data_IF_632001188238
#
_entry.id   IF_632001188238
#
_cell.length_a   1.000
_cell.length_b   1.000
_cell.length_c   1.000
_cell.angle_alpha   90.00
_cell.angle_beta   90.00
_cell.angle_gamma   90.00
#
_symmetry.space_group_name_H-M   'P 1'
#
loop_
_entity.id
_entity.type
_entity.pdbx_description
1 polymer ?
#
# COMPACT_ATOMS: atom_id res chain seq x y z
N UNK A 1 -16.44 4.08 13.91
CA UNK A 1 -17.01 4.90 12.39
C UNK A 1 -15.99 6.13 12.38
N UNK A 2 -16.22 7.30 13.23
CA UNK A 2 -15.23 8.04 13.22
C UNK A 2 -14.41 8.15 13.76
N UNK A 3 -13.82 7.21 14.68
CA UNK A 3 -12.44 6.97 15.35
C UNK A 3 -11.81 6.27 14.12
N UNK A 4 -11.92 5.67 13.31
CA UNK A 4 -11.27 4.55 12.65
C UNK A 4 -11.30 5.03 11.68
N UNK A 5 -11.81 6.34 10.79
CA UNK A 5 -11.40 7.42 10.15
C UNK A 5 -10.02 8.32 10.47
N UNK A 6 -10.23 8.80 11.38
CA UNK A 6 -9.38 9.22 12.06
C UNK A 6 -7.60 8.55 12.05
N UNK A 7 -7.86 7.31 12.94
CA UNK A 7 -7.02 6.79 13.07
C UNK A 7 -6.23 6.48 11.79
N UNK A 8 -7.51 5.99 10.52
CA UNK A 8 -6.03 5.46 9.02
C UNK A 8 -5.81 7.03 8.71
N UNK A 9 -6.08 8.18 8.97
CA UNK A 9 -5.47 9.38 8.76
C UNK A 9 -4.08 9.67 9.26
N UNK A 10 -4.49 9.25 10.89
CA UNK A 10 -2.82 9.34 11.67
C UNK A 10 -1.93 8.72 10.76
N UNK A 11 -2.05 6.94 10.57
CA UNK A 11 -1.44 6.14 10.15
C UNK A 11 -0.86 6.56 8.71
N UNK A 12 -1.74 7.10 7.63
CA UNK A 12 -1.33 7.74 6.45
C UNK A 12 -0.04 8.50 6.53
N UNK A 13 -0.55 9.33 6.96
CA UNK A 13 0.30 10.42 7.80
C UNK A 13 1.60 10.15 8.37
N UNK A 14 1.44 9.28 9.52
CA UNK A 14 2.92 8.57 9.90
C UNK A 14 3.63 7.88 8.67
N UNK A 15 2.93 7.00 7.32
CA UNK A 15 3.45 6.26 6.88
C UNK A 15 4.23 6.87 5.56
N UNK A 16 3.55 8.41 5.40
CA UNK A 16 4.53 9.37 4.17
C UNK A 16 5.66 10.07 5.06
N UNK A 17 5.60 10.07 5.96
CA UNK A 17 6.66 10.16 6.52
C UNK A 17 7.77 9.60 6.78
N UNK A 18 7.26 8.33 7.35
CA UNK A 18 8.17 7.25 7.20
C UNK A 18 8.94 6.62 5.88
N UNK A 19 8.15 7.11 4.82
CA UNK A 19 8.71 7.41 3.61
C UNK A 19 9.32 8.63 3.14
N UNK A 20 10.03 9.34 3.48
CA UNK A 20 10.49 10.62 3.76
C UNK A 20 9.50 11.40 2.65
N UNK A 21 8.41 11.63 2.45
CA UNK A 21 7.35 12.69 2.26
C UNK A 21 6.62 12.97 3.07
N UNK A 22 5.94 14.66 2.83
CA UNK A 22 5.91 15.41 3.53
C UNK A 22 4.52 14.97 3.78
N UNK A 23 3.39 15.20 4.55
CA UNK A 23 1.66 14.45 4.97
C UNK A 23 1.12 15.50 4.40
N UNK A 24 1.33 16.46 2.93
CA UNK A 24 0.87 17.42 2.16
C UNK A 24 -0.14 16.76 1.57
N UNK A 25 -1.45 17.59 1.46
CA UNK A 25 -2.29 17.29 0.29
C UNK A 25 -2.20 16.70 -1.50
N UNK A 26 -1.05 18.15 -1.30
CA UNK A 26 -0.46 18.07 -2.64
C UNK A 26 0.72 16.88 -3.06
N UNK A 27 1.81 16.49 -2.23
CA UNK A 27 2.34 15.80 -1.95
C UNK A 27 1.96 14.18 -2.45
N UNK A 28 0.90 13.93 -1.60
CA UNK A 28 -0.15 12.74 -1.66
C UNK A 28 -0.88 12.89 -2.96
N UNK A 29 -1.90 13.45 -3.39
CA UNK A 29 -2.47 13.73 -4.87
C UNK A 29 -1.62 13.52 -6.07
N UNK A 30 -0.19 13.96 -6.01
CA UNK A 30 0.97 14.16 -7.23
C UNK A 30 1.17 12.45 -7.16
N UNK A 31 2.20 12.11 -6.13
CA UNK A 31 2.52 10.82 -6.02
C UNK A 31 1.49 9.43 -6.16
N UNK A 32 0.52 9.44 -5.26
CA UNK A 32 -0.56 8.87 -6.03
C UNK A 32 -1.01 8.60 -7.46
N UNK A 33 -1.50 9.74 -7.71
CA UNK A 33 -2.25 9.59 -9.49
C UNK A 33 -0.79 9.33 -10.45
N UNK A 34 0.54 9.27 -9.86
CA UNK A 34 1.28 8.95 -10.81
C UNK A 34 1.52 7.23 -10.52
N UNK A 35 0.91 6.71 -9.69
CA UNK A 35 1.09 5.38 -9.45
C UNK A 35 -0.32 4.88 -9.83
N UNK A 36 -1.47 5.13 -9.82
CA UNK A 36 -2.64 4.57 -9.85
C UNK A 36 -3.51 4.48 -11.38
N UNK A 37 -3.16 3.56 -11.47
CA UNK A 37 -4.31 3.17 -12.96
C UNK A 37 -5.69 3.38 -12.61
N UNK A 38 -6.10 4.11 -13.30
CA UNK A 38 -7.78 4.82 -12.93
C UNK A 38 -8.21 6.24 -13.19
N UNK A 39 -9.23 6.57 -12.64
CA UNK A 39 -9.90 7.95 -12.78
C UNK A 39 -8.46 8.76 -11.30
N UNK A 40 -8.00 9.82 -12.31
CA UNK A 40 -7.09 10.63 -11.20
C UNK A 40 -7.79 11.30 -9.84
N UNK A 41 -7.08 11.15 -8.59
CA UNK A 41 -7.80 11.51 -7.61
C UNK A 41 -7.23 13.17 -7.82
N UNK A 42 -8.47 13.94 -7.21
CA UNK A 42 -8.50 15.81 -6.49
C UNK A 42 -7.57 15.81 -5.56
N UNK A 43 -6.95 16.78 -5.20
CA UNK A 43 -6.52 17.52 -4.35
C UNK A 43 -7.16 17.36 -3.02
N UNK A 44 -8.78 18.02 -3.70
CA UNK A 44 -9.75 17.87 -2.15
C UNK A 44 -10.09 16.60 -2.02
N UNK A 45 -10.33 15.63 -3.27
CA UNK A 45 -10.29 14.18 -2.55
C UNK A 45 -9.39 13.36 -1.35
N UNK A 46 -7.66 13.48 -1.75
CA UNK A 46 -7.16 13.11 -0.95
C UNK A 46 -6.95 13.88 -0.15
N UNK A 47 -7.02 15.74 0.19
CA UNK A 47 -7.43 16.26 1.58
C UNK A 47 -8.59 15.23 2.30
N UNK A 48 -9.56 14.78 2.14
CA UNK A 48 -10.29 14.15 2.79
C UNK A 48 -10.13 12.97 3.50
N UNK A 49 -8.96 12.28 2.74
CA UNK A 49 -8.37 11.19 3.67
C UNK A 49 -6.73 11.61 4.22
N UNK A 50 -6.10 12.48 4.38
CA UNK A 50 -5.52 12.78 5.42
C UNK A 50 -6.35 13.78 6.32
N UNK A 51 -7.41 14.37 6.30
CA UNK A 51 -8.44 14.81 7.33
C UNK A 51 -9.03 13.64 8.27
N UNK A 52 -9.21 12.52 7.38
CA UNK A 52 -10.11 11.28 8.29
C UNK A 52 -11.77 11.31 8.65
N UNK A 53 -11.98 12.11 7.37
CA UNK A 53 -12.97 12.31 6.78
C UNK A 53 -13.70 11.12 5.95
N UNK A 54 -13.07 10.40 5.17
CA UNK A 54 -13.02 9.11 4.14
C UNK A 54 -12.10 8.23 4.26
N UNK A 55 -12.43 7.02 4.31
CA UNK A 55 -11.82 5.84 3.60
C UNK A 55 -11.58 5.30 2.25
N UNK A 56 -10.65 5.39 2.00
CA UNK A 56 -10.64 5.19 0.76
C UNK A 56 -11.07 3.39 0.15
N UNK A 57 -10.99 3.08 -0.92
CA UNK A 57 -11.96 2.30 -1.90
C UNK A 57 -10.93 0.96 -1.73
N UNK A 58 -10.91 -0.01 -1.65
CA UNK A 58 -9.45 -1.16 -1.93
C UNK A 58 -8.32 -0.97 -2.67
N UNK A 59 -8.98 -0.63 -3.67
CA UNK A 59 -8.16 -0.62 -5.02
C UNK A 59 -7.26 0.45 -4.74
N UNK A 60 -7.72 1.90 -4.28
CA UNK A 60 -7.25 2.84 -4.05
C UNK A 60 -5.52 2.92 -2.51
N UNK A 61 -6.25 2.32 -1.32
CA UNK A 61 -5.75 1.23 -0.31
C UNK A 61 -4.78 0.67 -0.48
N UNK A 62 -4.77 -0.23 -1.92
CA UNK A 62 -3.62 -0.98 -2.60
C UNK A 62 -2.50 -0.17 -3.20
N UNK A 63 -3.17 0.76 -3.77
CA UNK A 63 -1.83 1.70 -4.54
C UNK A 63 -1.02 2.44 -3.44
N UNK A 64 -1.63 2.93 -2.34
CA UNK A 64 -1.16 4.02 -1.09
C UNK A 64 0.36 2.63 -0.59
N UNK A 65 -0.04 1.76 -0.12
CA UNK A 65 0.38 0.71 0.24
C UNK A 65 1.49 0.24 -0.33
N UNK A 66 1.52 -0.03 -1.82
CA UNK A 66 2.34 -0.07 -2.60
C UNK A 66 3.77 0.93 -2.44
N UNK A 67 2.46 2.21 -2.64
CA UNK A 67 4.04 3.30 -2.44
C UNK A 67 4.46 3.59 -1.21
N UNK A 68 3.54 3.49 -0.40
CA UNK A 68 4.75 3.64 1.17
C UNK A 68 4.94 2.51 1.96
N UNK A 69 5.24 1.38 0.63
CA UNK A 69 6.05 0.31 1.54
C UNK A 69 5.32 -0.07 2.92
N UNK A 70 4.23 -0.07 2.89
CA UNK A 70 3.12 -0.92 3.90
C UNK A 70 2.46 -1.68 3.22
N UNK A 71 1.74 -2.67 4.38
CA UNK A 71 0.63 -3.45 3.91
C UNK A 71 -0.67 -2.79 4.13
N UNK A 72 -2.01 -3.07 3.30
CA UNK A 72 -2.67 -2.80 3.13
C UNK A 72 -3.78 -2.79 4.83
N UNK A 73 -3.52 -3.71 5.59
CA UNK A 73 -3.93 -4.15 6.77
C UNK A 73 -3.75 -3.11 7.56
N UNK A 74 -2.07 -2.98 7.58
CA UNK A 74 -1.65 -1.93 8.58
C UNK A 74 -1.89 -0.41 8.56
N UNK A 75 -2.54 0.09 6.72
CA UNK A 75 -3.02 1.34 7.04
C UNK A 75 -4.36 1.50 7.53
N UNK A 76 -5.15 0.45 6.81
CA UNK A 76 -6.75 0.28 6.77
C UNK A 76 -7.06 0.18 8.73
N UNK A 77 -7.27 -0.93 9.34
CA UNK A 77 -7.02 -1.38 10.72
C UNK A 77 -6.29 -0.97 11.63
N UNK A 78 -4.71 -1.33 11.35
CA UNK A 78 -3.76 -0.94 11.58
C UNK A 78 -3.79 -1.27 13.12
N UNK A 79 -3.90 -2.92 13.18
CA UNK A 79 -3.55 -3.89 14.18
C UNK A 79 -1.78 -4.05 13.14
N UNK A 80 -1.06 -4.16 13.31
CA UNK A 80 0.25 -4.81 13.22
C UNK A 80 -0.15 -6.53 13.30
N UNK A 81 -1.05 -6.96 12.42
CA UNK A 81 -1.21 -7.94 12.27
C UNK A 81 -0.01 -8.79 11.75
N UNK A 82 0.81 -9.35 12.65
CA UNK A 82 2.10 -10.09 11.83
C UNK A 82 1.70 -11.11 10.92
N UNK A 83 2.85 -10.70 9.44
CA UNK A 83 3.30 -11.65 8.54
C UNK A 83 2.52 -12.69 8.53
N UNK A 84 1.21 -12.12 7.23
CA UNK A 84 0.81 -13.03 6.19
C UNK A 84 0.94 -12.31 5.10
N UNK A 85 2.02 -11.51 4.87
CA UNK A 85 2.56 -11.13 2.92
C UNK A 85 3.88 -11.30 3.09
N UNK A 86 4.76 -12.38 3.34
CA UNK A 86 6.26 -12.70 2.99
C UNK A 86 5.45 -13.14 2.06
N UNK A 87 4.93 -13.04 0.78
CA UNK A 87 4.73 -13.68 -0.73
C UNK A 87 4.66 -13.09 -1.88
N UNK A 88 4.98 -12.00 -2.03
CA UNK A 88 4.98 -11.57 -3.16
C UNK A 88 6.08 -10.89 -3.72
N UNK A 89 7.61 -11.14 -3.05
CA UNK A 89 8.65 -9.83 -3.77
C UNK A 89 9.67 -11.06 -3.78
N UNK A 90 9.36 -12.33 -3.78
CA UNK A 90 10.64 -12.78 -4.45
C UNK A 90 10.42 -13.79 -5.97
N UNK A 91 9.31 -13.51 -6.54
CA UNK A 91 8.60 -14.33 -7.54
C UNK A 91 8.38 -13.59 -9.14
N UNK A 92 9.46 -12.49 -9.05
CA UNK A 92 9.23 -11.77 -10.45
C UNK A 92 10.65 -11.56 -10.29
N UNK A 93 11.46 -13.05 -10.59
CA UNK A 93 12.61 -12.83 -11.15
C UNK A 93 12.94 -14.01 -11.35
N UNK A 94 12.44 -15.49 -12.01
CA UNK A 94 12.79 -16.56 -12.21
C UNK A 94 11.69 -16.89 -13.40
N UNK A 95 11.94 -16.66 -14.53
CA UNK A 95 11.48 -17.68 -15.97
C UNK A 95 10.94 -18.50 -15.32
N UNK A 96 10.10 -19.14 -16.63
CA UNK A 96 9.20 -20.31 -16.44
C UNK A 96 10.09 -22.04 -16.56
N UNK A 97 12.06 -21.49 -15.97
CA UNK A 97 12.06 -22.77 -16.59
C UNK A 97 12.83 -23.84 -15.47
N UNK A 98 12.93 -23.06 -14.23
CA UNK A 98 13.43 -24.06 -13.25
C UNK A 98 12.68 -25.38 -12.35
N UNK A 99 11.58 -25.13 -12.93
CA UNK A 99 10.73 -26.51 -12.15
C UNK A 99 11.18 -27.96 -12.40
N UNK A 100 11.47 -28.33 -13.72
CA UNK A 100 11.93 -29.21 -14.05
C UNK A 100 13.19 -29.63 -13.52
N UNK A 101 13.88 -28.52 -12.91
CA UNK A 101 15.45 -29.30 -12.87
C UNK A 101 15.46 -29.59 -11.04
N UNK A 102 14.14 -28.72 -10.34
CA UNK A 102 14.73 -28.96 -8.60
C UNK A 102 13.77 -30.11 -8.90
N UNK A 103 13.28 -31.02 -9.67
CA UNK A 103 12.59 -32.39 -9.46
C UNK A 103 13.76 -33.38 -9.33
N UNK A 104 14.10 -33.26 -10.39
CA UNK A 104 15.78 -33.93 -10.73
C UNK A 104 16.48 -34.22 -9.51
N UNK A 105 16.35 -32.93 -8.74
CA UNK A 105 17.84 -33.58 -7.80
C UNK A 105 17.24 -33.91 -6.41
N UNK A 106 15.82 -33.92 -6.32
CA UNK A 106 15.05 -34.64 -5.16
C UNK A 106 15.18 -36.31 -5.02
N UNK A 107 15.57 -36.65 -6.35
CA UNK A 107 15.40 -38.17 -7.14
C UNK A 107 16.44 -38.72 -7.03
N UNK A 108 17.40 -38.11 -6.16
CA UNK A 108 19.18 -38.80 -6.45
C UNK A 108 19.87 -38.90 -4.92
#
# INVERSE_FOLDING_TARGET
>A
MQKDKREFAERLRAAMLRAGYEARPSVLEREFNLRHWGKPMTLHGVRRWLQGEVIPDYKKLQTLAEWLKVSVAELAEGKALAAKSQSDSRVRGLTYQDRDLLELFLRL
#
